data_IF_999416730624
#
_entry.id   IF_999416730624
#
_cell.length_a   1.000
_cell.length_b   1.000
_cell.length_c   1.000
_cell.angle_alpha   90.00
_cell.angle_beta   90.00
_cell.angle_gamma   90.00
#
_symmetry.space_group_name_H-M   'P 1'
#
loop_
_entity.id
_entity.type
_entity.pdbx_description
1 polymer ?
#
# COMPACT_ATOMS: atom_id res chain seq x y z
N UNK A 1 28.63 -4.01 -18.01
CA UNK A 1 27.82 -4.58 -17.41
C UNK A 1 28.04 -5.07 -15.92
N UNK A 2 27.90 -4.93 -14.82
CA UNK A 2 28.22 -5.80 -13.62
C UNK A 2 27.14 -5.85 -12.61
N UNK A 3 26.03 -7.31 -11.96
CA UNK A 3 25.37 -7.47 -11.75
C UNK A 3 25.96 -7.64 -10.48
N UNK A 4 25.23 -7.10 -9.27
CA UNK A 4 25.11 -7.26 -7.37
C UNK A 4 24.30 -7.57 -7.03
N UNK A 5 24.55 -8.88 -6.65
CA UNK A 5 23.54 -9.53 -5.45
C UNK A 5 23.46 -8.95 -4.11
N UNK A 6 22.76 -8.10 -3.48
CA UNK A 6 22.56 -7.34 -2.52
C UNK A 6 21.62 -8.49 -1.56
N UNK A 7 22.04 -8.35 -0.38
CA UNK A 7 21.37 -9.39 0.99
C UNK A 7 21.26 -8.32 1.87
N UNK A 8 20.25 -8.25 2.46
CA UNK A 8 19.71 -7.42 3.57
C UNK A 8 18.75 -8.32 4.30
N UNK A 9 18.88 -8.89 5.62
CA UNK A 9 18.08 -9.65 6.53
C UNK A 9 17.18 -10.87 6.01
N UNK A 10 16.13 -10.31 5.66
CA UNK A 10 14.98 -10.89 4.48
C UNK A 10 14.88 -10.48 3.17
N UNK A 11 15.39 -9.34 2.74
CA UNK A 11 15.31 -8.78 1.62
C UNK A 11 16.61 -8.84 0.42
N UNK A 12 16.52 -10.20 -0.84
CA UNK A 12 17.62 -10.41 -1.35
C UNK A 12 16.98 -10.26 -3.07
N UNK A 13 18.04 -9.15 -3.55
CA UNK A 13 18.01 -8.81 -5.16
C UNK A 13 18.73 -9.22 -5.64
N UNK A 14 18.57 -9.07 -7.06
CA UNK A 14 19.91 -8.73 -8.13
C UNK A 14 19.93 -7.05 -8.18
N UNK A 15 21.03 -6.45 -8.45
CA UNK A 15 21.33 -4.85 -8.84
C UNK A 15 22.66 -5.01 -10.12
N UNK A 16 21.69 -3.97 -11.46
CA UNK A 16 23.13 -3.79 -12.51
C UNK A 16 23.30 -2.19 -12.11
N UNK A 17 24.62 -2.51 -12.58
CA UNK A 17 25.68 -0.94 -12.45
C UNK A 17 26.39 -1.02 -13.63
N UNK A 18 26.96 0.12 -13.55
CA UNK A 18 28.29 -0.11 -14.59
C UNK A 18 29.78 -0.06 -13.45
N UNK A 19 31.21 -0.53 -13.70
CA UNK A 19 32.17 -0.74 -13.58
C UNK A 19 32.68 0.93 -13.29
N UNK A 20 32.61 2.01 -13.63
CA UNK A 20 32.63 3.25 -13.34
C UNK A 20 31.99 4.19 -12.58
N UNK A 21 30.57 3.40 -11.98
CA UNK A 21 30.53 4.05 -10.89
C UNK A 21 31.04 3.80 -9.19
N UNK A 22 30.74 5.11 -8.54
CA UNK A 22 31.80 4.87 -6.99
C UNK A 22 31.03 4.14 -6.34
N UNK A 23 31.46 3.79 -5.29
CA UNK A 23 30.75 3.22 -3.89
C UNK A 23 29.77 3.55 -3.54
N UNK A 24 29.31 5.15 -3.71
CA UNK A 24 28.53 6.31 -2.60
C UNK A 24 27.63 5.99 -3.58
N UNK A 25 28.14 5.83 -4.49
CA UNK A 25 26.60 5.81 -6.02
C UNK A 25 25.61 4.73 -5.70
N UNK A 26 26.75 3.55 -5.55
CA UNK A 26 25.69 2.26 -5.25
C UNK A 26 24.82 1.90 -4.05
N UNK A 27 25.74 2.56 -2.91
CA UNK A 27 25.00 2.20 -1.51
C UNK A 27 23.72 3.31 -1.90
N UNK A 28 24.07 4.38 -2.28
CA UNK A 28 22.94 5.20 -2.38
C UNK A 28 21.15 4.50 -2.83
N UNK A 29 21.66 4.39 -4.29
CA UNK A 29 20.70 3.34 -4.86
C UNK A 29 20.09 2.25 -4.55
N UNK A 30 21.15 0.95 -3.78
CA UNK A 30 20.60 0.03 -3.18
C UNK A 30 19.79 0.23 -1.58
N UNK A 31 19.85 1.36 -0.93
CA UNK A 31 19.42 1.95 -0.02
C UNK A 31 18.02 2.47 -0.47
N UNK A 32 17.67 3.16 -1.11
CA UNK A 32 16.77 3.95 -2.21
C UNK A 32 15.97 2.38 -2.33
N UNK A 33 16.38 1.55 -3.03
CA UNK A 33 15.64 0.05 -3.18
C UNK A 33 15.27 -0.69 -2.57
N UNK A 34 16.01 -0.65 -1.12
CA UNK A 34 15.95 -1.07 0.08
C UNK A 34 14.98 -0.75 0.98
N UNK A 35 14.73 0.96 0.39
CA UNK A 35 13.73 1.31 1.29
C UNK A 35 12.09 1.38 1.04
N UNK A 36 11.85 1.25 -0.56
CA UNK A 36 10.77 1.38 -1.03
C UNK A 36 10.29 -0.07 -1.27
N UNK A 37 10.95 -1.22 -0.94
CA UNK A 37 10.53 -2.73 -0.65
C UNK A 37 9.82 -2.70 0.85
N UNK A 38 10.73 -2.16 1.69
CA UNK A 38 9.78 -2.20 3.02
C UNK A 38 8.66 -1.41 3.10
N UNK A 39 8.55 -0.33 2.01
CA UNK A 39 7.29 0.60 2.37
C UNK A 39 6.32 -0.18 1.49
N UNK A 40 6.66 -0.92 0.23
CA UNK A 40 5.13 -1.75 -0.44
C UNK A 40 5.37 -2.88 0.63
N UNK A 41 6.06 -3.79 1.27
CA UNK A 41 5.89 -4.45 2.01
C UNK A 41 4.88 -4.07 3.57
N UNK A 42 4.96 -2.66 3.57
CA UNK A 42 4.17 -2.19 4.91
C UNK A 42 3.01 -1.47 4.27
N UNK A 43 2.75 -1.30 3.03
CA UNK A 43 1.62 -1.20 2.16
C UNK A 43 0.72 -2.44 1.59
N UNK A 44 1.07 -3.43 1.60
CA UNK A 44 0.87 -5.18 1.65
C UNK A 44 0.07 -5.49 2.45
N UNK A 45 0.99 -5.22 3.68
CA UNK A 45 0.45 -5.91 4.76
C UNK A 45 -0.70 -5.26 5.29
N UNK A 46 -1.32 -4.02 4.91
CA UNK A 46 -2.53 -2.92 5.29
C UNK A 46 -3.86 -3.02 4.01
N UNK A 47 -3.60 -3.23 2.54
CA UNK A 47 -4.10 -3.28 1.76
C UNK A 47 -5.34 -4.56 2.11
N UNK A 48 -5.43 -5.38 2.59
CA UNK A 48 -6.41 -6.41 2.91
C UNK A 48 -7.02 -6.08 3.59
N UNK A 49 -7.05 -5.01 4.43
CA UNK A 49 -8.12 -4.86 5.55
C UNK A 49 -8.59 -3.78 4.89
N UNK A 50 -8.24 -2.73 3.93
CA UNK A 50 -8.16 -1.69 3.79
C UNK A 50 -9.50 -2.07 2.72
N UNK A 51 -9.42 -2.77 2.04
CA UNK A 51 -9.69 -3.65 0.80
C UNK A 51 -11.48 -4.17 1.29
N UNK A 52 -10.91 -4.52 2.68
CA UNK A 52 -12.70 -5.56 3.27
C UNK A 52 -13.42 -4.41 3.69
N UNK A 53 -12.47 -3.12 4.48
CA UNK A 53 -12.96 -2.57 5.64
C UNK A 53 -13.15 -1.05 5.18
N UNK A 54 -12.45 -0.39 4.33
CA UNK A 54 -12.83 0.91 3.96
C UNK A 54 -11.44 1.83 4.42
N UNK A 55 -11.49 2.81 4.58
CA UNK A 55 -10.38 3.77 4.89
C UNK A 55 -10.39 3.77 6.98
N UNK A 56 -9.01 3.72 7.05
CA UNK A 56 -8.65 3.96 8.44
C UNK A 56 -9.31 5.00 9.86
N UNK A 57 -9.63 4.34 10.77
CA UNK A 57 -10.71 5.07 11.53
C UNK A 57 -9.64 6.24 12.28
N UNK A 58 -10.54 7.08 12.83
CA UNK A 58 -9.92 8.61 13.50
C UNK A 58 -8.45 7.75 15.05
N UNK A 59 -7.62 8.05 15.33
CA UNK A 59 -7.32 7.41 16.43
C UNK A 59 -7.54 7.00 17.76
N UNK A 60 -8.81 8.49 17.66
CA UNK A 60 -9.33 8.58 18.96
C UNK A 60 -10.68 7.70 19.05
N UNK A 61 -10.88 7.00 17.91
CA UNK A 61 -11.85 5.87 17.65
C UNK A 61 -11.65 4.96 17.57
N UNK A 62 -10.42 4.38 17.43
CA UNK A 62 -9.84 2.76 16.75
C UNK A 62 -10.17 2.36 18.14
N UNK A 63 -10.54 0.75 17.60
CA UNK A 63 -10.70 -0.43 18.58
C UNK A 63 -11.95 -0.25 18.98
N UNK A 64 -12.65 0.94 18.78
CA UNK A 64 -14.23 0.96 19.10
C UNK A 64 -15.26 0.34 17.65
N UNK A 65 -15.49 -0.95 18.02
CA UNK A 65 -16.93 -1.68 17.60
C UNK A 65 -18.12 -1.18 17.58
N UNK A 66 -18.85 -1.87 18.37
CA UNK A 66 -20.27 -1.41 19.05
C UNK A 66 -20.42 -0.45 19.90
N UNK A 67 -19.12 0.16 20.04
CA UNK A 67 -18.76 1.53 21.23
C UNK A 67 -18.21 2.90 20.42
N UNK A 68 -18.93 2.35 19.20
CA UNK A 68 -18.12 3.77 18.87
C UNK A 68 -19.70 4.97 18.55
N UNK A 69 -19.26 6.05 18.71
CA UNK A 69 -20.47 6.80 18.83
C UNK A 69 -20.91 6.87 17.62
N UNK A 70 -22.69 7.12 17.30
CA UNK A 70 -23.80 7.32 15.55
C UNK A 70 -22.76 8.56 15.63
N UNK A 71 -22.43 9.56 15.98
CA UNK A 71 -22.50 10.68 15.48
C UNK A 71 -21.16 10.29 14.57
N UNK A 72 -20.21 9.88 14.90
CA UNK A 72 -18.66 9.44 14.35
C UNK A 72 -18.90 8.52 13.14
N UNK A 73 -19.62 7.55 12.89
CA UNK A 73 -19.82 6.43 12.26
C UNK A 73 -20.77 7.03 11.27
N UNK A 74 -21.80 8.17 11.09
CA UNK A 74 -22.19 8.93 10.37
C UNK A 74 -21.32 10.10 9.74
N UNK A 75 -20.58 10.80 10.52
CA UNK A 75 -19.37 11.68 10.05
C UNK A 75 -18.47 10.87 9.10
N UNK A 76 -18.15 9.30 9.12
CA UNK A 76 -17.18 8.53 8.56
C UNK A 76 -18.00 8.14 7.11
N UNK A 77 -19.21 8.03 7.01
CA UNK A 77 -20.08 7.69 5.95
C UNK A 77 -20.21 8.96 5.40
N UNK A 78 -20.66 9.81 6.13
CA UNK A 78 -20.69 11.36 4.97
C UNK A 78 -19.03 11.86 4.53
N UNK A 79 -18.39 11.28 4.66
CA UNK A 79 -16.67 11.36 4.72
C UNK A 79 -16.70 10.55 3.11
N UNK A 80 -17.18 9.23 3.10
CA UNK A 80 -17.16 8.25 2.10
C UNK A 80 -18.05 8.73 1.16
N UNK A 81 -19.55 9.07 1.20
CA UNK A 81 -20.45 9.70 0.13
C UNK A 81 -19.82 10.90 -0.34
N UNK A 82 -18.94 11.58 0.18
CA UNK A 82 -18.25 12.68 -0.69
C UNK A 82 -17.79 12.50 -2.25
N UNK A 83 -17.10 11.02 -1.75
CA UNK A 83 -16.77 10.48 -3.03
C UNK A 83 -17.39 10.09 -4.17
N UNK A 84 -18.64 10.31 -4.03
CA UNK A 84 -19.65 10.14 -5.06
C UNK A 84 -19.53 8.83 -5.21
N UNK A 85 -18.89 7.90 -4.63
CA UNK A 85 -19.37 6.40 -5.19
C UNK A 85 -19.73 5.93 -4.86
N UNK A 86 -20.24 4.75 -4.79
CA UNK A 86 -20.98 3.56 -3.80
C UNK A 86 -20.73 2.97 -2.60
N UNK A 87 -20.93 2.75 -1.18
CA UNK A 87 -20.25 2.27 -0.53
C UNK A 87 -20.90 1.30 0.06
N UNK A 88 -20.02 -0.17 0.35
CA UNK A 88 -20.79 -1.27 1.21
C UNK A 88 -20.41 -1.23 2.01
N UNK A 89 -21.15 -1.26 3.49
CA UNK A 89 -21.04 -1.24 5.03
C UNK A 89 -20.05 -2.98 5.11
N UNK A 90 -19.06 -2.70 5.86
CA UNK A 90 -18.26 -4.43 6.45
C UNK A 90 -18.02 -3.93 7.26
N UNK A 91 -18.12 -4.23 8.32
CA UNK A 91 -17.88 -3.81 9.63
C UNK A 91 -16.18 -5.04 10.09
N UNK A 92 -15.44 -3.76 10.67
CA UNK A 92 -14.23 -4.46 11.03
C UNK A 92 -13.91 -4.84 12.40
N UNK A 93 -14.10 -6.07 12.73
CA UNK A 93 -14.33 -6.81 13.84
C UNK A 93 -13.21 -6.04 14.65
N UNK A 94 -11.46 -5.75 14.24
CA UNK A 94 -10.72 -4.98 14.92
C UNK A 94 -11.06 -3.57 15.30
N UNK A 95 -12.02 -3.05 14.87
CA UNK A 95 -12.30 -1.65 15.04
C UNK A 95 -11.60 -0.37 14.68
N UNK A 96 -10.35 -1.02 13.91
CA UNK A 96 -9.36 -0.18 13.44
C UNK A 96 -9.49 0.74 12.44
N UNK A 97 -10.72 0.43 11.04
CA UNK A 97 -11.42 0.63 10.15
C UNK A 97 -12.76 1.18 10.49
N UNK A 98 -13.56 2.08 9.40
CA UNK A 98 -14.51 2.75 9.31
C UNK A 98 -15.64 1.52 8.96
N UNK A 99 -15.37 0.65 8.37
CA UNK A 99 -16.47 -0.54 8.18
C UNK A 99 -16.84 0.21 6.51
N UNK A 100 -16.54 1.45 6.03
CA UNK A 100 -16.84 1.89 4.76
C UNK A 100 -16.02 1.56 3.53
N UNK A 101 -15.93 0.24 3.07
CA UNK A 101 -16.02 -0.42 2.31
C UNK A 101 -16.48 0.27 1.04
N UNK A 102 -14.96 -0.11 -0.46
CA UNK A 102 -15.87 0.64 -1.68
C UNK A 102 -16.44 -0.53 -2.71
N UNK A 103 -17.52 -0.68 -3.60
CA UNK A 103 -18.04 -1.55 -4.37
C UNK A 103 -17.32 -2.36 -5.03
N UNK A 104 -17.61 -3.49 -5.17
CA UNK A 104 -17.08 -4.79 -5.56
C UNK A 104 -16.12 -4.30 -6.75
N UNK A 105 -16.62 -3.80 -7.78
CA UNK A 105 -15.57 -3.08 -9.01
C UNK A 105 -14.44 -2.54 -8.60
N UNK A 106 -14.36 -1.52 -7.30
CA UNK A 106 -13.36 -1.09 -7.39
C UNK A 106 -12.47 -1.64 -6.02
N UNK A 107 -13.10 -2.85 -5.53
CA UNK A 107 -12.35 -3.79 -4.49
C UNK A 107 -11.37 -4.97 -5.27
N UNK A 108 -11.71 -5.24 -6.71
CA UNK A 108 -10.90 -5.43 -7.87
C UNK A 108 -10.04 -4.76 -8.48
N UNK A 109 -9.93 -3.37 -8.38
CA UNK A 109 -8.88 -2.80 -9.24
C UNK A 109 -8.23 -2.55 -7.72
N UNK A 110 -8.18 -2.56 -6.85
CA UNK A 110 -7.61 -2.43 -5.49
C UNK A 110 -7.11 -3.83 -5.41
N UNK A 111 -7.49 -5.37 -5.53
CA UNK A 111 -7.26 -6.48 -5.54
C UNK A 111 -6.49 -6.44 -6.55
N UNK A 112 -6.46 -6.13 -7.83
CA UNK A 112 -5.05 -6.04 -8.92
C UNK A 112 -3.65 -5.68 -8.51
N UNK A 113 -4.40 -4.58 -8.27
CA UNK A 113 -2.97 -2.94 -7.33
C UNK A 113 -2.28 -4.35 -6.35
N UNK A 114 -2.94 -4.57 -5.33
CA UNK A 114 -2.42 -5.20 -3.98
C UNK A 114 -1.38 -6.43 -4.88
N UNK A 115 -2.23 -7.21 -5.96
CA UNK A 115 -1.51 -8.74 -6.80
C UNK A 115 0.17 -8.08 -7.65
N UNK A 116 0.01 -6.56 -8.00
CA UNK A 116 0.91 -6.18 -8.77
C UNK A 116 2.24 -5.86 -7.53
N UNK A 117 1.44 -5.41 -6.89
CA UNK A 117 2.64 -5.36 -5.13
C UNK A 117 3.18 -6.31 -5.11
N UNK A 118 2.58 -7.63 -4.34
CA UNK A 118 2.88 -8.77 -4.12
C UNK A 118 3.47 -9.31 -4.83
N UNK A 119 3.86 -9.61 -5.88
CA UNK A 119 4.29 -9.86 -7.42
C UNK A 119 5.81 -8.99 -7.55
N UNK A 120 5.42 -7.76 -6.72
CA UNK A 120 7.07 -6.65 -7.16
C UNK A 120 7.92 -7.14 -6.10
N UNK A 121 7.18 -6.95 -4.76
CA UNK A 121 8.12 -7.93 -3.54
C UNK A 121 8.50 -8.89 -3.40
N UNK A 122 7.75 -10.31 -4.15
CA UNK A 122 7.72 -11.27 -3.58
C UNK A 122 9.05 -11.71 -3.43
N UNK A 123 9.08 -12.48 -1.77
CA UNK A 123 10.64 -13.33 -1.56
C UNK A 123 10.75 -14.70 -2.25
N UNK A 124 9.68 -15.27 -3.26
CA UNK A 124 10.37 -15.84 -3.62
C UNK A 124 10.74 -15.49 -5.15
N UNK A 125 10.64 -14.65 -5.80
CA UNK A 125 10.76 -13.88 -7.11
C UNK A 125 12.13 -12.99 -6.92
N UNK A 126 11.92 -12.18 -5.97
CA UNK A 126 12.96 -11.17 -5.78
C UNK A 126 14.18 -11.29 -5.70
N UNK A 127 15.01 -12.93 -5.58
CA UNK A 127 16.03 -12.62 -5.31
C UNK A 127 16.67 -13.32 -6.78
N UNK A 128 16.02 -13.51 -8.12
CA UNK A 128 16.33 -14.13 -9.30
C UNK A 128 15.82 -13.03 -9.91
N UNK A 129 15.66 -12.06 -9.70
CA UNK A 129 15.16 -10.74 -10.92
C UNK A 129 16.18 -9.33 -10.09
N UNK A 130 16.24 -8.81 -11.22
CA UNK A 130 17.17 -7.59 -11.64
C UNK A 130 15.90 -6.54 -11.22
N UNK A 131 16.47 -5.82 -10.13
CA UNK A 131 15.65 -4.42 -9.65
C UNK A 131 15.85 -3.20 -9.58
N UNK A 132 15.02 -2.26 -10.02
CA UNK A 132 15.02 -1.07 -10.54
C UNK A 132 14.40 -0.51 -9.32
N UNK A 133 14.93 1.10 -8.98
CA UNK A 133 13.89 2.41 -8.07
C UNK A 133 12.73 2.37 -9.51
N UNK A 134 12.78 2.44 -10.42
CA UNK A 134 11.70 2.60 -10.90
C UNK A 134 10.60 1.83 -11.19
N UNK A 135 10.85 0.71 -11.45
CA UNK A 135 9.58 -0.43 -12.05
C UNK A 135 8.98 -0.48 -10.14
N UNK A 136 9.74 -0.04 -9.00
CA UNK A 136 9.19 -0.01 -6.97
C UNK A 136 8.09 1.11 -7.36
N UNK A 137 8.46 2.01 -8.17
CA UNK A 137 7.77 3.67 -7.51
C UNK A 137 6.69 3.32 -8.27
N UNK A 138 6.67 2.65 -10.32
CA UNK A 138 5.73 2.90 -10.99
C UNK A 138 4.90 1.35 -10.02
N UNK A 139 5.11 0.51 -9.62
CA UNK A 139 4.25 -0.52 -8.65
C UNK A 139 3.28 0.51 -7.63
N UNK A 140 4.16 1.29 -7.06
CA UNK A 140 3.31 2.47 -6.13
C UNK A 140 2.57 3.41 -6.68
N UNK A 141 2.84 3.86 -7.72
CA UNK A 141 2.24 5.30 -8.36
C UNK A 141 1.18 4.48 -8.74
N UNK A 142 0.82 3.02 -9.30
CA UNK A 142 -0.50 2.34 -9.57
C UNK A 142 -1.30 2.01 -8.90
N UNK A 143 -0.89 1.82 -7.56
CA UNK A 143 -1.79 1.76 -6.18
C UNK A 143 -2.70 2.82 -6.50
N UNK A 144 -1.22 4.01 -6.11
CA UNK A 144 -2.31 5.11 -5.87
C UNK A 144 -2.97 6.03 -7.23
N UNK A 145 -3.26 5.30 -8.03
CA UNK A 145 -3.92 5.50 -9.35
C UNK A 145 -5.54 5.16 -8.57
N UNK A 146 -4.77 3.86 -8.27
CA UNK A 146 -6.41 2.61 -8.01
C UNK A 146 -6.89 3.23 -6.68
N UNK A 147 -6.34 3.82 -5.62
CA UNK A 147 -6.81 4.50 -4.56
C UNK A 147 -7.72 5.99 -4.96
N UNK A 148 -7.46 6.67 -5.75
CA UNK A 148 -7.26 8.08 -5.84
C UNK A 148 -9.04 7.59 -7.12
N UNK A 149 -8.95 6.36 -7.42
CA UNK A 149 -10.00 5.55 -8.58
C UNK A 149 -11.42 5.51 -7.78
N UNK A 150 -11.12 4.89 -6.51
CA UNK A 150 -11.62 4.32 -5.19
C UNK A 150 -11.95 5.74 -4.34
N UNK A 151 -11.43 6.30 -4.23
CA UNK A 151 -11.48 7.63 -3.48
C UNK A 151 -11.22 8.86 -3.79
N UNK A 152 -12.07 9.43 -4.89
CA UNK A 152 -11.80 10.79 -5.61
C UNK A 152 -11.01 11.84 -5.00
N UNK A 153 -12.00 11.74 -3.55
CA UNK A 153 -11.75 12.91 -2.81
C UNK A 153 -10.33 12.81 -1.39
N UNK A 154 -9.83 11.62 -1.99
CA UNK A 154 -8.72 11.01 -0.96
C UNK A 154 -9.16 10.53 0.63
N UNK A 155 -7.52 10.06 0.58
CA UNK A 155 -8.33 9.47 2.18
C UNK A 155 -8.26 10.46 3.53
N UNK A 156 -8.55 9.86 4.65
CA UNK A 156 -8.06 10.23 5.82
C UNK A 156 -6.15 10.83 5.99
N UNK A 157 -5.87 12.06 6.24
CA UNK A 157 -4.53 12.89 6.58
C UNK A 157 -3.79 11.59 7.16
N UNK A 158 -4.04 10.57 7.94
CA UNK A 158 -3.73 9.53 8.84
C UNK A 158 -4.02 8.12 8.37
N UNK A 159 -4.34 8.27 7.23
CA UNK A 159 -4.53 6.70 7.01
C UNK A 159 -3.27 6.76 5.81
N UNK A 160 -2.25 5.62 5.91
CA UNK A 160 -0.99 5.48 5.13
C UNK A 160 -0.83 5.25 4.09
N UNK A 161 -2.07 5.06 3.34
CA UNK A 161 -1.58 4.56 1.55
C UNK A 161 -2.34 5.64 1.07
#
# INVERSE_FOLDING_TARGET
MVILRVTKSEIEFQFVTELARNVEYVVEIVSRIINEILKLQRIESILPDFIAHGPLRAEEHRGLTDTCPPEVVEKEREACEANHEAYEYNSDPSGFRTGQATTEHFRQILDNAKTAIENAISKKTLPTRQITLDELKEVEQNLKGSVTLAYPMGLPSYDPL
#
